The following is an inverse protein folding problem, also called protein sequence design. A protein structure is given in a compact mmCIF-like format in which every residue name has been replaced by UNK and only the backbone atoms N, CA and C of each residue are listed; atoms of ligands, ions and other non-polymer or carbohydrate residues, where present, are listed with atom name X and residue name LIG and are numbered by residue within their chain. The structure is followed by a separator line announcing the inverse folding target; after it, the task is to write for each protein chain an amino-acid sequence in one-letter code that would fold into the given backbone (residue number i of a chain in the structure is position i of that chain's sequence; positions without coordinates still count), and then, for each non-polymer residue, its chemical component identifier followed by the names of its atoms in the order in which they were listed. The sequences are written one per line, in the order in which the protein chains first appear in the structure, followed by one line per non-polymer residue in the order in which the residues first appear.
data_IF_918925043137
#
_entry.id   IF_918925043137
#
_cell.length_a   1.000
_cell.length_b   1.000
_cell.length_c   1.000
_cell.angle_alpha   90.00
_cell.angle_beta   90.00
_cell.angle_gamma   90.00
#
_symmetry.space_group_name_H-M   'P 1'
#
loop_
_entity.id
_entity.type
_entity.pdbx_description
1 polymer ?
#
# COMPACT_ATOMS: atom_id res chain seq x y z
N UNK A 1 9.51 16.22 -0.62
CA UNK A 1 8.27 15.73 0.05
C UNK A 1 8.39 14.17 -1.03
N UNK A 2 7.74 13.00 -0.64
CA UNK A 2 7.22 11.65 -2.05
C UNK A 2 5.93 12.31 -2.26
N UNK A 3 5.40 12.30 -3.28
CA UNK A 3 4.07 13.14 -3.13
C UNK A 3 3.04 11.39 -3.71
N UNK A 4 2.10 11.15 -3.34
CA UNK A 4 1.10 9.93 -4.18
C UNK A 4 -0.16 10.18 -3.69
N UNK A 5 -1.03 9.41 -4.60
CA UNK A 5 -2.45 9.48 -4.87
C UNK A 5 -2.96 7.75 -5.37
N UNK A 6 -3.97 7.87 -5.04
CA UNK A 6 -5.00 6.98 -5.67
C UNK A 6 -5.41 6.96 -7.05
N UNK A 7 -5.07 5.84 -7.95
CA UNK A 7 -5.73 5.75 -9.06
C UNK A 7 -6.40 4.54 -9.47
N UNK A 8 -7.59 4.58 -10.15
CA UNK A 8 -7.82 3.39 -10.84
C UNK A 8 -8.63 3.27 -12.08
N UNK A 9 -8.28 4.24 -13.26
CA UNK A 9 -8.13 4.47 -14.30
C UNK A 9 -7.48 5.11 -15.14
N UNK A 10 -7.31 4.49 -16.18
CA UNK A 10 -6.59 5.09 -16.94
C UNK A 10 -6.65 6.77 -17.13
N UNK A 11 -7.74 7.48 -17.62
CA UNK A 11 -7.65 8.62 -17.56
C UNK A 11 -7.40 9.38 -16.10
N UNK A 12 -7.75 8.91 -15.10
CA UNK A 12 -7.30 9.45 -13.50
C UNK A 12 -5.56 9.54 -13.79
N UNK A 13 -5.07 8.14 -13.69
CA UNK A 13 -3.92 8.00 -13.57
C UNK A 13 -3.07 8.94 -15.05
N UNK A 14 -3.79 9.15 -16.10
CA UNK A 14 -3.22 10.21 -17.26
C UNK A 14 -3.71 11.83 -16.93
N UNK A 15 -4.34 12.77 -16.12
CA UNK A 15 -4.17 13.26 -15.50
C UNK A 15 -3.30 13.64 -14.10
N UNK A 16 -3.19 12.29 -13.48
CA UNK A 16 -1.87 12.59 -12.30
C UNK A 16 -0.87 12.58 -12.02
N UNK A 17 -0.26 11.96 -13.47
CA UNK A 17 1.28 11.08 -13.53
C UNK A 17 2.22 12.62 -13.46
N UNK A 18 1.69 13.76 -13.76
CA UNK A 18 3.07 14.65 -14.02
C UNK A 18 2.69 15.29 -12.50
N UNK A 19 2.21 15.36 -11.67
CA UNK A 19 1.67 15.94 -10.29
C UNK A 19 2.05 14.80 -8.76
N UNK A 20 2.73 13.52 -9.17
CA UNK A 20 2.65 12.78 -8.08
C UNK A 20 4.26 11.88 -8.24
N UNK A 21 4.86 11.39 -7.52
CA UNK A 21 6.17 10.20 -7.48
C UNK A 21 5.68 8.96 -7.85
N UNK A 22 4.54 8.13 -7.57
CA UNK A 22 4.30 7.29 -7.78
C UNK A 22 2.35 7.55 -7.98
N UNK A 23 1.64 6.30 -8.39
CA UNK A 23 0.59 5.92 -8.23
C UNK A 23 0.31 4.50 -7.67
N UNK A 24 -1.34 4.88 -6.67
CA UNK A 24 -1.35 3.27 -5.90
C UNK A 24 -2.51 3.01 -6.67
N UNK A 25 -2.60 1.81 -6.86
CA UNK A 25 -3.84 1.31 -7.37
C UNK A 25 -4.59 0.56 -5.81
N UNK A 26 -5.25 1.34 -5.29
CA UNK A 26 -5.57 0.76 -4.18
C UNK A 26 -6.76 -0.15 -3.85
N UNK A 27 -6.68 -1.29 -2.72
CA UNK A 27 -8.17 -2.46 -2.73
C UNK A 27 -8.92 -1.39 -2.13
N UNK A 28 -8.78 -0.05 -1.54
CA UNK A 28 -9.49 1.36 -1.34
C UNK A 28 -10.64 0.90 -2.35
N UNK A 29 -10.42 0.62 -3.66
CA UNK A 29 -11.25 0.51 -4.81
C UNK A 29 -12.87 0.39 -4.70
N UNK A 30 -12.53 -0.94 -3.88
CA UNK A 30 -13.56 -1.54 -3.61
C UNK A 30 -14.41 -0.63 -3.22
N UNK A 31 -14.66 0.31 -1.80
CA UNK A 31 -15.24 0.82 -1.25
C UNK A 31 -16.09 2.56 -2.17
N UNK A 32 -14.18 3.07 -2.20
CA UNK A 32 -14.61 4.13 -3.38
C UNK A 32 -15.41 4.41 -4.71
N UNK A 33 -15.13 3.47 -5.40
CA UNK A 33 -15.73 2.87 -7.13
C UNK A 33 -17.09 1.81 -7.08
N UNK A 34 -16.80 0.89 -5.93
CA UNK A 34 -18.03 -0.43 -6.03
C UNK A 34 -18.83 0.02 -5.05
N UNK A 35 -18.71 0.63 -3.95
CA UNK A 35 -19.72 1.05 -2.95
C UNK A 35 -19.94 -0.56 -2.32
N UNK A 36 -18.73 -1.02 -1.65
CA UNK A 36 -18.33 -2.00 -0.97
C UNK A 36 -18.29 -1.59 0.28
N UNK A 37 -18.59 -2.52 2.03
CA UNK A 37 -18.81 -1.55 3.20
C UNK A 37 -16.82 -1.80 3.49
N UNK A 38 -16.43 -2.51 2.53
CA UNK A 38 -14.88 -3.22 2.62
C UNK A 38 -14.21 -3.19 2.01
N UNK A 39 -12.89 -3.51 2.31
CA UNK A 39 -11.52 -3.91 0.91
C UNK A 39 -12.07 -5.29 0.45
N UNK A 40 -12.40 -6.61 1.67
CA UNK A 40 -12.36 -8.05 1.88
C UNK A 40 -12.88 -8.57 0.75
N UNK A 41 -13.98 -7.78 0.40
CA UNK A 41 -14.04 -8.72 -1.58
C UNK A 41 -14.04 -7.90 -2.63
N UNK A 42 -12.37 -7.38 -2.52
CA UNK A 42 -11.82 -6.66 -3.88
C UNK A 42 -10.97 -8.22 -4.00
N UNK A 43 -11.51 -8.53 -5.67
CA UNK A 43 -10.28 -9.50 -6.24
C UNK A 43 -9.53 -9.67 -6.50
N UNK A 44 -8.43 -10.59 -6.77
CA UNK A 44 -7.57 -10.41 -7.66
C UNK A 44 -7.80 -9.90 -8.60
N UNK A 45 -8.44 -10.26 -9.47
CA UNK A 45 -8.97 -10.22 -10.82
C UNK A 45 -9.33 -8.68 -11.18
N UNK A 46 -10.03 -8.18 -9.84
CA UNK A 46 -10.31 -6.64 -10.31
C UNK A 46 -9.01 -5.25 -9.72
N UNK A 47 -7.69 -5.98 -8.87
CA UNK A 47 -6.74 -5.33 -8.89
C UNK A 47 -6.26 -5.34 -10.50
N UNK A 48 -6.04 -7.14 -11.09
CA UNK A 48 -5.37 -6.70 -12.22
C UNK A 48 -6.17 -5.74 -12.90
N UNK A 49 -7.25 -5.84 -13.31
CA UNK A 49 -7.97 -4.89 -14.52
C UNK A 49 -7.69 -3.14 -14.75
N UNK A 50 -7.87 -3.15 -12.91
CA UNK A 50 -7.67 -1.50 -12.32
C UNK A 50 -5.89 -1.00 -12.72
N UNK A 51 -5.13 -2.30 -12.36
CA UNK A 51 -3.59 -1.97 -12.38
C UNK A 51 -3.25 -1.97 -14.11
N UNK A 52 -3.76 -2.68 -14.79
CA UNK A 52 -3.57 -2.86 -16.11
C UNK A 52 -4.06 -1.37 -16.96
N UNK A 53 -5.10 -0.81 -15.93
CA UNK A 53 -6.02 0.46 -16.92
C UNK A 53 -4.96 1.97 -16.62
N UNK A 54 -4.64 1.71 -15.13
CA UNK A 54 -3.27 3.02 -14.54
C UNK A 54 -2.18 2.71 -15.30
N UNK A 55 -1.65 1.43 -15.33
CA UNK A 55 -0.40 1.25 -15.89
C UNK A 55 -0.51 2.30 -17.56
N UNK A 56 -1.44 1.77 -18.24
CA UNK A 56 -1.83 2.12 -19.44
C UNK A 56 -1.91 3.67 -19.75
N UNK A 57 -2.12 4.13 -18.53
CA UNK A 57 -2.46 5.94 -18.27
C UNK A 57 -1.59 6.39 -18.21
N UNK A 58 -0.48 5.83 -17.01
CA UNK A 58 1.03 6.94 -16.64
C UNK A 58 2.02 6.50 -17.48
N UNK A 59 2.88 7.56 -17.48
CA UNK A 59 4.26 7.37 -18.77
C UNK A 59 5.40 7.78 -17.41
N UNK A 60 5.20 8.57 -16.05
CA UNK A 60 6.21 9.16 -15.38
C UNK A 60 5.90 8.35 -14.07
N UNK A 61 4.64 8.89 -13.55
CA UNK A 61 5.02 8.23 -11.94
C UNK A 61 4.83 6.49 -11.86
N UNK A 62 5.75 5.79 -11.22
CA UNK A 62 6.23 4.55 -10.73
C UNK A 62 4.03 4.13 -10.32
N UNK A 63 3.77 2.96 -10.92
CA UNK A 63 2.86 2.42 -10.49
C UNK A 63 3.01 1.13 -10.01
N UNK A 64 2.21 0.99 -8.28
CA UNK A 64 1.96 0.28 -7.40
C UNK A 64 0.78 -0.19 -7.22
N UNK A 65 0.31 -1.46 -7.15
CA UNK A 65 -0.87 -2.24 -7.08
C UNK A 65 -0.79 -2.99 -5.70
N UNK A 66 -1.97 -3.21 -5.12
CA UNK A 66 -2.43 -3.70 -3.76
C UNK A 66 -2.32 -5.29 -4.25
N UNK A 67 -2.13 -6.39 -3.17
CA UNK A 67 -2.74 -7.57 -3.54
C UNK A 67 -3.73 -7.24 -2.29
N UNK A 68 -4.39 -7.96 -3.28
CA UNK A 68 -6.14 -8.04 -1.68
C UNK A 68 -6.37 -9.02 -1.28
N UNK A 69 -7.03 -8.27 -0.03
CA UNK A 69 -7.05 -10.11 1.28
C UNK A 69 -7.09 -11.45 0.37
N UNK A 70 -6.57 -11.90 1.42
CA UNK A 70 -6.81 -13.68 0.89
C UNK A 70 -5.91 -14.29 -0.07
N UNK A 71 -4.72 -12.59 -0.71
CA UNK A 71 -3.92 -13.26 -1.66
C UNK A 71 -2.21 -13.67 -1.72
N UNK A 72 -2.28 -13.33 -0.32
CA UNK A 72 -0.94 -13.62 0.49
C UNK A 72 -0.24 -13.88 1.68
N UNK A 73 -1.84 -14.10 2.34
CA UNK A 73 -1.48 -14.34 4.12
C UNK A 73 -1.53 -15.89 4.15
N UNK A 74 -1.82 -16.46 3.21
CA UNK A 74 -1.54 -18.11 3.28
C UNK A 74 -0.13 -18.64 3.17
N UNK A 75 0.48 -17.93 2.37
CA UNK A 75 2.16 -18.49 2.12
C UNK A 75 3.09 -17.43 1.69
N UNK A 76 4.40 -17.33 2.14
CA UNK A 76 5.34 -16.82 0.90
C UNK A 76 4.86 -17.16 -0.50
N UNK A 77 4.80 -18.78 -0.58
CA UNK A 77 4.68 -19.23 -2.66
C UNK A 77 3.75 -18.76 -3.03
N UNK A 78 2.30 -18.41 -1.97
CA UNK A 78 0.95 -17.98 -2.52
C UNK A 78 1.02 -16.33 -2.67
N UNK A 79 2.01 -15.84 -2.15
CA UNK A 79 2.21 -14.31 -2.59
C UNK A 79 2.86 -13.91 -3.65
N UNK A 80 3.86 -15.17 -3.87
CA UNK A 80 4.82 -14.77 -5.26
C UNK A 80 3.75 -15.38 -6.31
N UNK A 81 3.61 -16.38 -6.13
CA UNK A 81 2.51 -16.35 -7.59
C UNK A 81 1.41 -15.52 -7.90
N UNK A 82 0.81 -14.88 -6.79
CA UNK A 82 0.07 -13.05 -7.47
C UNK A 82 0.64 -12.28 -7.54
N UNK A 83 1.39 -12.49 -6.65
CA UNK A 83 2.50 -10.92 -6.84
C UNK A 83 3.17 -11.09 -7.91
N UNK A 84 3.02 -12.60 -8.61
CA UNK A 84 4.38 -12.52 -10.22
C UNK A 84 2.96 -12.47 -11.27
N UNK A 85 2.20 -12.45 -10.80
CA UNK A 85 0.93 -12.76 -11.81
C UNK A 85 0.09 -11.02 -11.80
N UNK A 86 -0.05 -10.11 -10.97
CA UNK A 86 0.12 -8.85 -11.02
C UNK A 86 1.28 -8.34 -12.01
N UNK A 87 1.96 -8.37 -11.36
CA UNK A 87 3.21 -7.60 -12.67
C UNK A 87 3.39 -8.04 -13.76
N UNK A 88 3.22 -9.58 -14.27
CA UNK A 88 2.88 -9.80 -15.40
C UNK A 88 1.95 -9.31 -16.46
N UNK A 89 0.93 -9.01 -15.62
CA UNK A 89 -0.66 -8.59 -16.08
C UNK A 89 -0.81 -7.53 -16.06
N UNK A 90 -0.23 -6.07 -15.22
CA UNK A 90 -0.77 -5.15 -15.05
C UNK A 90 0.65 -4.47 -15.61
N UNK A 91 2.36 -4.86 -16.02
CA UNK A 91 3.11 -4.14 -16.40
C UNK A 91 3.67 -3.35 -15.33
N UNK A 92 3.12 -3.33 -13.55
CA UNK A 92 3.48 -2.25 -12.76
C UNK A 92 4.93 -2.87 -12.01
N UNK A 93 5.26 -1.36 -11.73
CA UNK A 93 6.70 -1.66 -11.08
C UNK A 93 6.96 -2.33 -9.70
N UNK A 94 5.94 -2.55 -8.87
CA UNK A 94 6.19 -3.30 -8.09
C UNK A 94 4.52 -3.62 -7.17
N UNK A 95 4.12 -4.27 -6.14
CA UNK A 95 3.16 -4.46 -5.39
C UNK A 95 2.98 -4.07 -3.65
N UNK A 96 1.74 -3.27 -3.47
CA UNK A 96 1.71 -3.30 -1.72
C UNK A 96 0.76 -4.38 -0.92
N UNK A 97 1.38 -4.66 0.23
CA UNK A 97 0.65 -5.81 0.93
C UNK A 97 0.93 -5.05 2.43
N UNK A 98 -0.14 -5.43 3.51
CA UNK A 98 -0.52 -4.95 4.41
C UNK A 98 0.43 -6.07 5.57
N UNK A 99 0.92 -5.47 7.08
CA UNK A 99 1.91 -6.23 8.10
C UNK A 99 2.92 -5.94 8.05
N UNK A 100 3.10 -6.34 9.37
CA UNK A 100 4.40 -5.85 9.91
C UNK A 100 5.08 -6.75 10.31
N UNK A 101 5.19 -7.28 11.53
CA UNK A 101 6.72 -8.56 11.80
C UNK A 101 6.07 -10.20 11.33
N UNK A 102 4.72 -10.22 11.39
CA UNK A 102 3.87 -11.54 11.07
C UNK A 102 4.19 -11.47 9.36
N UNK A 103 4.13 -10.55 8.69
CA UNK A 103 4.53 -10.77 7.08
C UNK A 103 5.86 -10.25 6.56
N UNK A 104 7.19 -10.02 7.93
CA UNK A 104 8.33 -9.90 6.98
C UNK A 104 8.85 -11.23 6.15
N UNK A 105 8.71 -12.36 6.84
CA UNK A 105 8.81 -13.39 6.19
C UNK A 105 8.41 -13.69 4.33
N UNK A 106 7.57 -13.38 4.12
CA UNK A 106 6.64 -13.37 2.87
C UNK A 106 7.36 -12.03 2.16
N UNK A 107 7.91 -10.90 2.87
CA UNK A 107 8.33 -9.59 2.45
C UNK A 107 9.43 -10.11 2.09
N UNK A 108 10.43 -10.93 2.43
CA UNK A 108 11.96 -11.21 2.53
C UNK A 108 11.99 -12.45 1.01
N UNK A 109 10.83 -13.20 1.46
CA UNK A 109 10.28 -14.07 -0.04
C UNK A 109 10.47 -13.20 -1.06
N UNK A 110 9.43 -12.50 -1.46
CA UNK A 110 9.48 -11.57 -2.71
C UNK A 110 10.27 -10.70 -3.15
N UNK A 111 10.78 -10.41 -1.97
CA UNK A 111 12.04 -9.40 -2.52
C UNK A 111 13.13 -10.18 -3.06
N UNK A 112 13.79 -10.85 -2.41
CA UNK A 112 15.02 -11.95 -2.85
C UNK A 112 14.54 -12.57 -4.41
N UNK A 113 13.34 -13.07 -5.04
CA UNK A 113 12.32 -13.40 -6.21
C UNK A 113 12.29 -12.54 -6.97
N UNK A 114 12.64 -10.67 -6.88
CA UNK A 114 12.55 -10.14 -7.24
C UNK A 114 11.44 -8.56 -7.99
N UNK A 115 10.49 -9.12 -6.81
CA UNK A 115 9.75 -8.67 -6.46
C UNK A 115 9.65 -7.51 -5.53
N UNK A 116 9.48 -6.11 -5.86
CA UNK A 116 9.42 -4.81 -4.94
C UNK A 116 8.47 -4.72 -4.40
N UNK A 117 8.78 -4.74 -3.16
CA UNK A 117 7.46 -4.33 -1.87
C UNK A 117 7.58 -3.12 -1.13
N UNK A 118 6.05 -2.52 -1.68
CA UNK A 118 5.82 -1.39 -0.55
C UNK A 118 4.90 -2.20 0.40
N UNK A 119 5.51 -2.52 1.96
CA UNK A 119 4.99 -2.17 2.78
C UNK A 119 3.90 -1.39 3.43
N UNK A 120 3.49 -1.71 4.42
CA UNK A 120 2.23 -1.11 5.05
C UNK A 120 2.16 -1.54 6.40
N UNK A 121 2.32 -0.42 7.29
CA UNK A 121 2.34 -0.71 8.94
C UNK A 121 0.82 0.25 9.71
N UNK A 122 0.95 -0.06 10.90
CA UNK A 122 0.08 0.97 11.72
C UNK A 122 -1.48 0.43 11.56
N UNK A 123 -2.37 1.37 11.16
CA UNK A 123 -3.50 0.48 10.78
C UNK A 123 -3.46 -0.24 9.87
N UNK A 124 -4.73 -1.31 9.72
CA UNK A 124 -4.59 -2.45 8.14
C UNK A 124 -5.87 -2.65 8.48
N UNK A 125 -6.39 -2.06 6.49
CA UNK A 125 -7.49 -2.15 6.47
C UNK A 125 -8.17 -3.14 6.52
N UNK A 126 -7.27 -3.93 5.87
CA UNK A 126 -7.70 -5.59 5.67
C UNK A 126 -7.83 -6.55 6.70
N UNK A 127 -7.41 -5.97 8.10
CA UNK A 127 -7.83 -6.65 9.27
C UNK A 127 -8.98 -5.71 10.00
N UNK A 128 -9.69 -4.64 9.26
CA UNK A 128 -11.11 -3.79 9.95
C UNK A 128 -12.05 -5.10 10.60
N UNK A 129 -12.37 -6.23 10.26
CA UNK A 129 -13.03 -6.87 11.06
C UNK A 129 -12.82 -7.11 12.44
N UNK A 130 -11.17 -7.21 12.69
CA UNK A 130 -10.49 -7.30 14.11
C UNK A 130 -10.45 -6.12 14.99
N UNK A 131 -10.34 -5.18 14.21
CA UNK A 131 -9.68 -3.84 15.35
C UNK A 131 -11.09 -2.89 15.39
N UNK A 132 -12.09 -3.20 14.38
CA UNK A 132 -13.45 -2.14 14.97
C UNK A 132 -13.85 -0.95 14.52
N UNK A 133 -12.75 -0.62 12.94
CA UNK A 133 -12.84 0.44 12.40
C UNK A 133 -11.84 1.56 11.69
N UNK A 134 -11.97 2.15 11.16
CA UNK A 134 -10.46 3.06 11.61
C UNK A 134 -10.38 3.81 12.80
N UNK A 135 -9.56 3.08 13.62
CA UNK A 135 -9.19 3.80 14.72
C UNK A 135 -7.59 4.50 14.80
N UNK A 136 -7.39 5.39 15.38
CA UNK A 136 -5.48 5.70 15.23
C UNK A 136 -5.06 4.87 16.34
N UNK A 137 -3.90 4.44 15.82
CA UNK A 137 -2.75 3.11 16.35
C UNK A 137 -1.89 4.13 17.33
N UNK A 138 -1.85 3.55 18.21
CA UNK A 138 -1.25 3.91 19.48
C UNK A 138 -0.42 3.14 20.09
N UNK A 139 0.08 1.73 19.54
CA UNK A 139 0.77 1.03 20.50
C UNK A 139 1.94 1.26 19.73
N UNK A 140 3.07 2.46 20.27
CA UNK A 140 4.44 2.58 19.68
C UNK A 140 5.28 1.27 19.42
N UNK A 141 5.08 0.52 20.44
CA UNK A 141 6.39 -0.16 20.58
C UNK A 141 6.00 -1.56 19.38
N UNK A 142 4.66 -1.91 19.41
CA UNK A 142 4.33 -2.52 17.96
C UNK A 142 4.56 -2.15 16.62
N UNK A 143 4.33 -1.21 16.32
CA UNK A 143 4.28 -0.07 15.22
C UNK A 143 5.96 -0.15 14.54
N UNK A 144 6.68 0.13 15.51
CA UNK A 144 8.19 0.83 15.65
C UNK A 144 8.50 -0.61 15.13
N UNK A 145 8.46 -1.92 15.78
CA UNK A 145 9.03 -3.54 15.61
C UNK A 145 8.55 -3.57 14.34
N UNK A 146 7.41 -3.48 13.94
CA UNK A 146 6.88 -3.89 12.74
C UNK A 146 7.31 -3.17 11.22
N UNK A 147 7.87 -1.85 11.89
CA UNK A 147 8.35 -0.87 10.48
C UNK A 147 10.06 -1.55 10.57
N UNK A 148 10.73 -1.75 11.88
CA UNK A 148 11.92 -2.43 12.15
C UNK A 148 11.48 -3.80 10.35
N UNK A 149 10.76 -4.52 10.92
CA UNK A 149 11.09 -6.00 10.21
C UNK A 149 10.36 -5.96 9.29
N UNK A 150 9.68 -4.70 8.46
CA UNK A 150 9.14 -4.81 7.17
C UNK A 150 10.49 -4.28 6.52
N UNK A 151 11.48 -3.11 6.89
CA UNK A 151 12.66 -2.76 6.69
C UNK A 151 13.89 -3.80 6.66
N UNK A 152 13.79 -4.80 7.38
CA UNK A 152 14.90 -5.76 7.62
C UNK A 152 14.41 -6.61 6.35
N UNK A 153 13.28 -7.20 6.43
CA UNK A 153 12.82 -7.76 5.27
C UNK A 153 13.42 -6.87 3.95
N UNK A 154 13.82 -6.16 3.33
CA UNK A 154 13.72 -5.20 2.40
C UNK A 154 12.90 -4.55 1.35
N UNK A 155 11.41 -4.38 1.95
CA UNK A 155 10.48 -3.19 1.30
C UNK A 155 11.31 -1.65 1.34
N UNK A 156 10.98 -1.81 0.09
CA UNK A 156 11.78 -0.31 -0.51
C UNK A 156 11.32 1.10 -0.22
N UNK A 157 9.80 0.67 0.75
CA UNK A 157 9.38 2.04 1.64
C UNK A 157 8.18 1.29 2.19
N UNK A 158 7.66 1.88 3.24
CA UNK A 158 6.79 1.90 3.86
C UNK A 158 5.32 2.54 4.38
N UNK A 159 3.98 2.46 3.73
CA UNK A 159 3.23 2.92 4.44
C UNK A 159 2.92 3.36 5.75
N UNK A 160 2.42 4.18 6.29
CA UNK A 160 2.28 4.65 7.64
C UNK A 160 0.26 5.13 7.87
N UNK A 161 -0.18 4.02 8.66
CA UNK A 161 -1.37 4.91 8.28
C UNK A 161 -2.05 4.62 9.67
N UNK A 162 -2.70 5.78 9.61
CA UNK A 162 -3.40 5.93 11.10
C UNK A 162 -3.21 6.22 12.46
N UNK A 163 -1.74 6.58 12.24
CA UNK A 163 -0.74 6.35 13.21
C UNK A 163 -0.22 7.48 14.55
N UNK A 164 -0.51 7.79 15.79
CA UNK A 164 -0.32 8.99 15.72
C UNK A 164 1.28 9.72 15.24
N UNK A 165 0.99 11.00 15.49
CA UNK A 165 2.15 11.72 14.55
C UNK A 165 3.59 11.61 15.30
N UNK A 166 4.07 11.14 16.78
CA UNK A 166 4.50 11.11 17.23
C UNK A 166 5.57 10.05 17.15
N UNK A 167 4.65 8.78 16.69
CA UNK A 167 5.25 7.59 16.23
C UNK A 167 6.03 7.40 14.79
N UNK A 168 5.16 8.25 13.64
CA UNK A 168 5.18 8.18 13.33
C UNK A 168 6.77 8.95 12.45
N UNK A 169 6.98 9.96 13.57
CA UNK A 169 7.85 10.87 13.09
C UNK A 169 9.24 10.22 13.30
N UNK A 170 9.01 9.04 14.74
CA UNK A 170 9.99 8.45 15.37
C UNK A 170 10.09 7.32 14.39
N UNK A 171 9.57 6.98 14.17
CA UNK A 171 9.33 5.79 12.73
C UNK A 171 10.40 6.31 11.27
N UNK A 172 10.45 7.47 11.30
CA UNK A 172 10.67 8.16 10.03
C UNK A 172 12.44 8.34 10.21
N UNK A 173 12.63 8.84 11.53
CA UNK A 173 13.83 8.80 11.72
C UNK A 173 14.65 7.68 12.52
N UNK A 174 14.27 6.27 12.42
CA UNK A 174 14.40 5.34 13.08
C UNK A 174 14.94 4.54 11.84
N UNK A 175 14.05 4.11 10.42
CA UNK A 175 14.11 3.09 9.98
C UNK A 175 14.76 4.35 8.42
N UNK A 176 15.47 2.95 7.44
CA UNK A 176 16.00 3.97 6.47
C UNK A 176 15.72 3.02 5.11
N UNK A 177 14.37 3.19 5.10
CA UNK A 177 13.45 2.93 4.19
C UNK A 177 12.13 4.74 3.81
N UNK A 178 12.46 5.16 3.10
CA UNK A 178 11.12 5.85 2.71
C UNK A 178 10.20 5.43 3.52
N UNK A 179 9.32 6.85 4.23
CA UNK A 179 8.03 6.28 5.09
C UNK A 179 7.05 7.54 4.46
N UNK A 180 5.37 6.56 3.67
CA UNK A 180 4.54 7.58 3.41
C UNK A 180 3.15 7.71 4.32
N UNK A 181 3.28 8.65 4.70
CA UNK A 181 2.34 9.02 5.46
C UNK A 181 0.45 8.67 5.16
N UNK A 182 -0.30 8.46 5.81
CA UNK A 182 -2.19 8.65 5.29
C UNK A 182 -2.57 8.62 7.08
N UNK A 183 -3.09 9.61 7.21
CA UNK A 183 -3.66 9.93 8.44
C UNK A 183 -2.28 9.86 9.67
N UNK A 184 -1.02 9.70 9.41
CA UNK A 184 -0.09 10.07 10.65
C UNK A 184 0.79 11.38 10.71
N UNK A 185 0.43 12.34 10.68
CA UNK A 185 1.15 13.83 10.59
C UNK A 185 1.72 14.00 9.58
N UNK A 186 3.07 14.92 9.61
CA UNK A 186 3.56 15.93 8.50
C UNK A 186 5.03 15.18 8.38
N UNK A 187 5.29 14.19 9.22
CA UNK A 187 6.42 14.05 9.17
C UNK A 187 7.35 12.33 8.76
N UNK A 188 6.87 12.65 7.92
CA UNK A 188 7.15 11.19 6.85
C UNK A 188 7.61 11.86 5.87
N UNK A 189 8.66 10.92 4.86
CA UNK A 189 9.18 11.50 3.66
C UNK A 189 8.31 11.80 2.87
N UNK A 190 6.97 11.21 3.11
CA UNK A 190 5.90 11.28 1.83
C UNK A 190 4.39 11.27 2.25
N UNK A 191 3.70 12.02 1.33
CA UNK A 191 1.95 11.18 1.77
C UNK A 191 1.46 10.69 0.47
N UNK A 192 0.37 9.98 1.05
CA UNK A 192 -0.15 9.46 0.15
C UNK A 192 -2.08 9.83 0.69
N UNK A 193 -2.89 9.98 -0.10
CA UNK A 193 -4.21 10.09 -0.13
C UNK A 193 -5.05 9.73 -1.13
N UNK A 194 -6.00 8.82 -0.70
CA UNK A 194 -7.37 8.25 -1.35
C UNK A 194 -7.74 9.47 -1.85
N UNK A 195 -7.85 9.64 -3.64
CA UNK A 195 -8.10 10.15 -4.66
C UNK A 195 -9.46 11.14 -4.13
N UNK A 196 -10.51 10.53 -4.20
CA UNK A 196 -11.89 10.42 -3.44
C UNK A 196 -12.48 11.02 -2.31
N UNK A 197 -11.57 10.44 -1.66
CA UNK A 197 -11.65 11.60 -0.23
C UNK A 197 -10.86 13.18 -0.28
N UNK A 198 -9.99 13.25 -1.08
CA UNK A 198 -9.40 14.62 -1.03
C UNK A 198 -10.49 15.52 -1.98
N UNK A 199 -10.88 14.94 -2.94
CA UNK A 199 -11.82 15.47 -3.53
C UNK A 199 -13.41 15.54 -3.69
N UNK A 200 -13.26 14.49 -1.98
CA UNK A 200 -14.80 14.94 -1.62
C UNK A 200 -15.80 14.17 -2.31
N UNK A 201 -15.58 12.92 -2.41
CA UNK A 201 -16.25 11.84 -3.31
C UNK A 201 -16.13 10.63 -2.62
N UNK A 202 -15.53 10.40 -1.29
CA UNK A 202 -15.13 9.78 -0.40
C UNK A 202 -16.23 9.49 0.71
#
# INVERSE_FOLDING_TARGET
PIVSLTAYTASLANLLDEHVDFLLVGDSMGMVIYGMPNTLSVTLDMMIAHGAAVVRGSKKACVIVDMPFGSYQASPSQAFENAARIMAETGCAGIKLEGGQEMAETIAFLVERGVPVLAHVGLLPQHANQVGGFLTQRDEEKILADAHAVTKAGAFATVIECTEPEISRRISEEITIPTIGIGAGADCDGQILVTEDMIGQG
#
